data_IF_225310933572
#
_entry.id   IF_225310933572
#
_cell.length_a   1.000
_cell.length_b   1.000
_cell.length_c   1.000
_cell.angle_alpha   90.00
_cell.angle_beta   90.00
_cell.angle_gamma   90.00
#
_symmetry.space_group_name_H-M   'P 1'
#
loop_
_entity.id
_entity.type
_entity.pdbx_description
1 polymer ?
#
# COMPACT_ATOMS: atom_id res chain seq x y z
N UNK A 1 1.98 -13.60 -22.22
CA UNK A 1 3.40 -13.41 -21.88
C UNK A 1 3.95 -12.14 -22.02
N UNK A 2 3.57 -11.28 -22.36
CA UNK A 2 4.43 -9.68 -22.19
C UNK A 2 3.43 -8.94 -20.86
N UNK A 3 2.23 -9.75 -20.54
CA UNK A 3 1.59 -8.70 -19.25
C UNK A 3 2.73 -9.80 -18.22
N UNK A 4 3.25 -10.89 -17.55
CA UNK A 4 3.69 -11.39 -17.02
C UNK A 4 4.50 -10.60 -16.48
N UNK A 5 6.02 -10.17 -17.59
CA UNK A 5 6.82 -9.82 -16.91
C UNK A 5 7.19 -8.41 -16.80
N UNK A 6 5.44 -7.25 -17.19
CA UNK A 6 5.67 -6.25 -16.32
C UNK A 6 4.90 -6.33 -14.91
N UNK A 7 4.46 -7.80 -14.80
CA UNK A 7 3.99 -7.22 -13.26
C UNK A 7 5.00 -8.42 -12.20
N UNK A 8 5.70 -8.75 -13.06
CA UNK A 8 7.21 -9.28 -12.06
C UNK A 8 8.39 -8.69 -12.01
N UNK A 9 8.46 -7.33 -12.61
CA UNK A 9 9.10 -6.60 -12.62
C UNK A 9 8.83 -5.38 -11.73
N UNK A 10 7.05 -5.37 -11.90
CA UNK A 10 6.37 -4.39 -10.86
C UNK A 10 6.70 -4.63 -9.35
N UNK A 11 6.66 -6.32 -8.92
CA UNK A 11 6.55 -6.43 -7.70
C UNK A 11 8.36 -6.68 -7.27
N UNK A 12 9.40 -6.90 -8.35
CA UNK A 12 10.50 -6.43 -8.12
C UNK A 12 10.88 -5.10 -7.65
N UNK A 13 10.43 -3.97 -8.81
CA UNK A 13 10.82 -2.35 -8.05
C UNK A 13 10.06 -2.17 -6.97
N UNK A 14 9.19 -2.67 -5.93
CA UNK A 14 8.85 -2.70 -4.73
C UNK A 14 9.76 -2.59 -3.63
N UNK A 15 11.43 -3.42 -3.58
CA UNK A 15 12.34 -3.82 -3.13
C UNK A 15 13.55 -3.00 -3.07
N UNK A 16 13.59 -1.83 -4.19
CA UNK A 16 14.33 -1.06 -4.00
C UNK A 16 14.30 0.70 -4.46
N UNK A 17 14.48 1.10 -3.84
CA UNK A 17 14.15 2.43 -4.34
C UNK A 17 15.40 3.16 -4.60
N UNK A 18 16.89 2.75 -4.39
CA UNK A 18 17.70 2.60 -4.54
C UNK A 18 18.62 2.32 -5.83
N UNK A 19 17.46 1.60 -6.64
CA UNK A 19 18.13 1.07 -8.03
C UNK A 19 17.77 1.91 -9.19
N UNK A 20 16.55 3.07 -8.43
CA UNK A 20 16.31 4.24 -9.63
C UNK A 20 17.16 5.31 -10.29
N UNK A 21 18.49 5.43 -9.07
CA UNK A 21 19.48 6.03 -9.20
C UNK A 21 20.61 5.71 -9.78
N UNK A 22 20.61 4.58 -10.38
CA UNK A 22 21.99 4.17 -11.18
C UNK A 22 22.26 4.50 -12.40
N UNK A 23 21.19 5.96 -13.18
CA UNK A 23 21.64 6.23 -14.32
C UNK A 23 21.10 7.74 -14.04
N UNK A 24 22.43 8.87 -14.27
CA UNK A 24 23.84 8.85 -15.07
C UNK A 24 24.49 10.09 -13.78
N UNK A 25 25.69 9.93 -13.88
CA UNK A 25 26.68 11.62 -14.11
C UNK A 25 27.28 11.79 -12.48
N UNK A 26 27.60 10.72 -12.00
CA UNK A 26 28.95 10.68 -10.75
C UNK A 26 30.22 11.03 -11.36
N UNK A 27 30.83 11.75 -12.18
CA UNK A 27 32.47 11.64 -12.09
C UNK A 27 33.41 11.86 -10.64
N UNK A 28 33.75 11.11 -10.34
CA UNK A 28 34.40 11.25 -8.87
C UNK A 28 35.69 12.94 -9.27
N UNK A 29 35.86 12.55 -10.49
CA UNK A 29 37.13 13.58 -10.66
C UNK A 29 36.44 15.16 -11.05
N UNK A 30 34.89 15.46 -11.16
CA UNK A 30 34.52 16.92 -11.67
C UNK A 30 34.13 17.31 -10.24
N UNK A 31 34.45 18.76 -10.05
CA UNK A 31 34.16 19.16 -8.36
C UNK A 31 33.06 19.92 -8.55
N UNK A 32 32.21 19.95 -9.61
CA UNK A 32 30.97 20.48 -10.15
C UNK A 32 29.99 19.61 -9.88
N UNK A 33 30.72 17.57 -10.06
CA UNK A 33 29.33 17.04 -9.44
C UNK A 33 28.74 16.81 -8.46
N UNK A 34 27.82 17.43 -7.99
CA UNK A 34 27.03 16.88 -6.86
C UNK A 34 26.17 15.37 -6.73
N UNK A 35 26.82 14.96 -5.21
CA UNK A 35 26.78 13.54 -5.03
C UNK A 35 25.43 13.40 -5.23
N UNK A 36 25.25 12.01 -5.37
CA UNK A 36 23.90 11.44 -5.87
C UNK A 36 22.99 11.71 -5.25
N UNK A 37 21.92 12.28 -4.29
CA UNK A 37 21.05 12.71 -3.10
C UNK A 37 20.97 11.57 -2.94
N UNK A 38 21.33 10.82 -1.13
CA UNK A 38 20.74 9.91 -0.99
C UNK A 38 19.51 9.38 -0.57
N UNK A 39 19.46 7.94 -0.89
CA UNK A 39 17.63 7.75 -1.33
C UNK A 39 17.53 8.12 0.24
N UNK A 40 15.85 8.92 -0.25
CA UNK A 40 15.23 9.32 0.66
C UNK A 40 14.68 8.69 1.49
N UNK A 41 14.95 7.35 1.55
CA UNK A 41 14.45 5.96 1.76
C UNK A 41 15.89 5.35 2.97
N UNK A 42 16.75 5.88 3.01
CA UNK A 42 17.81 5.14 3.75
C UNK A 42 17.62 5.60 5.24
N UNK A 43 17.43 4.74 5.89
CA UNK A 43 17.28 4.64 7.29
C UNK A 43 18.67 5.41 8.33
N UNK A 44 19.07 6.72 7.94
CA UNK A 44 20.07 7.24 8.29
C UNK A 44 19.62 8.05 9.43
N UNK A 45 18.16 8.42 9.64
CA UNK A 45 17.71 9.11 10.78
C UNK A 45 16.16 8.52 11.30
N UNK A 46 15.67 8.69 12.29
CA UNK A 46 14.45 8.41 12.22
C UNK A 46 13.29 8.39 11.65
N UNK A 47 13.10 9.80 10.87
CA UNK A 47 12.26 10.02 9.82
C UNK A 47 12.68 8.80 9.01
N UNK A 48 13.51 8.44 8.62
CA UNK A 48 13.72 7.38 7.15
C UNK A 48 13.24 5.70 8.12
N UNK A 49 13.07 5.94 8.71
CA UNK A 49 12.37 4.42 9.04
C UNK A 49 10.96 4.56 9.39
N UNK A 50 10.14 6.03 9.58
CA UNK A 50 9.01 5.86 10.01
C UNK A 50 8.44 6.01 8.41
N UNK A 51 9.22 6.56 7.21
CA UNK A 51 9.29 6.66 6.18
C UNK A 51 8.83 5.60 5.19
N UNK A 52 9.94 3.99 5.55
CA UNK A 52 9.56 2.94 5.34
C UNK A 52 8.04 2.10 6.23
N UNK A 53 7.94 2.40 7.16
CA UNK A 53 6.72 2.30 7.69
C UNK A 53 5.54 2.26 7.40
N UNK A 54 5.03 3.71 6.52
CA UNK A 54 4.35 4.78 6.18
C UNK A 54 4.28 4.07 4.88
N UNK A 55 5.00 3.52 3.89
CA UNK A 55 5.21 3.49 2.61
C UNK A 55 4.40 1.53 2.68
N UNK A 56 5.19 0.70 3.76
CA UNK A 56 4.64 -0.51 3.44
C UNK A 56 3.27 -0.82 4.40
N UNK A 57 2.87 0.19 5.29
CA UNK A 57 1.21 0.46 5.47
C UNK A 57 0.56 0.94 4.37
N UNK A 58 0.99 2.06 3.61
CA UNK A 58 0.02 2.12 2.24
C UNK A 58 0.25 1.41 1.29
N UNK A 59 0.64 0.33 1.22
CA UNK A 59 0.79 -0.95 0.49
C UNK A 59 -0.51 -1.76 1.28
N UNK A 60 -0.24 -2.12 2.52
CA UNK A 60 -1.30 -3.16 2.95
C UNK A 60 -2.59 -2.33 3.12
N UNK A 61 -2.92 -1.41 2.75
CA UNK A 61 -4.07 -0.38 2.79
C UNK A 61 -4.23 -0.79 1.96
N UNK A 62 -3.94 -0.23 0.53
CA UNK A 62 -3.76 -0.58 -0.81
C UNK A 62 -5.15 -1.90 -1.17
N UNK A 63 -3.92 -3.07 -0.70
CA UNK A 63 -4.40 -4.65 -0.48
C UNK A 63 -5.70 -4.53 -0.02
N UNK A 64 -5.56 -4.17 1.17
CA UNK A 64 -6.76 -4.32 2.02
C UNK A 64 -8.38 -3.14 1.69
N UNK A 65 -8.01 -2.77 0.84
CA UNK A 65 -8.97 -1.94 0.20
C UNK A 65 -9.51 -2.73 -1.02
N UNK A 66 -9.03 -3.55 -1.96
CA UNK A 66 -8.88 -4.33 -2.82
C UNK A 66 -9.82 -5.42 -2.61
N UNK A 67 -9.03 -6.01 -1.02
CA UNK A 67 -9.55 -7.38 -0.62
C UNK A 67 -11.36 -6.58 0.13
N UNK A 68 -11.30 -6.22 0.53
CA UNK A 68 -12.86 -5.40 1.13
C UNK A 68 -13.94 -6.05 0.06
N UNK A 69 -13.51 -5.20 -1.10
CA UNK A 69 -14.64 -4.81 -2.58
C UNK A 69 -14.72 -6.50 -2.83
N UNK A 70 -13.61 -7.40 -2.66
CA UNK A 70 -14.24 -9.07 -2.74
C UNK A 70 -15.29 -9.50 -2.27
N UNK A 71 -15.06 -9.68 -0.67
CA UNK A 71 -15.75 -9.50 0.37
C UNK A 71 -16.65 -9.29 0.20
N UNK A 72 -17.20 -8.10 0.10
CA UNK A 72 -18.41 -6.90 -0.25
C UNK A 72 -19.39 -7.80 -1.09
N UNK A 73 -18.72 -8.11 -2.28
CA UNK A 73 -19.43 -8.85 -3.46
C UNK A 73 -19.56 -10.27 -3.12
N UNK A 74 -19.21 -11.02 -2.82
CA UNK A 74 -19.07 -11.97 -2.00
C UNK A 74 -20.42 -12.66 -1.10
N UNK A 75 -20.37 -11.79 0.27
CA UNK A 75 -21.60 -11.46 0.63
C UNK A 75 -22.54 -11.09 0.01
N UNK A 76 -22.74 -10.83 -1.06
CA UNK A 76 -24.02 -9.99 -1.77
C UNK A 76 -24.33 -11.01 -2.64
N UNK A 77 -23.79 -11.65 -3.24
CA UNK A 77 -23.95 -12.94 -3.89
C UNK A 77 -24.60 -13.99 -2.41
N UNK A 78 -24.06 -14.41 -1.78
CA UNK A 78 -24.20 -15.46 -1.11
C UNK A 78 -25.90 -15.04 -0.47
N UNK A 79 -26.08 -13.92 -0.29
CA UNK A 79 -27.20 -13.20 0.52
C UNK A 79 -28.27 -13.00 -1.07
N UNK A 80 -27.78 -13.24 -1.91
CA UNK A 80 -28.95 -12.98 -3.21
C UNK A 80 -29.36 -14.78 -3.85
N UNK A 81 -28.39 -15.65 -3.72
CA UNK A 81 -28.77 -17.12 -3.67
C UNK A 81 -29.21 -18.00 -2.53
N UNK A 82 -28.98 -17.13 -1.25
CA UNK A 82 -29.30 -18.47 0.16
C UNK A 82 -31.14 -18.60 -0.01
N UNK A 83 -31.98 -18.08 -1.05
CA UNK A 83 -33.37 -18.42 -1.04
C UNK A 83 -34.02 -18.78 0.10
N UNK A 84 -33.60 -17.73 1.29
CA UNK A 84 -34.65 -18.16 2.03
C UNK A 84 -33.83 -18.69 3.07
N UNK A 85 -33.06 -19.62 3.09
CA UNK A 85 -32.42 -20.04 4.11
C UNK A 85 -31.58 -19.16 5.16
N UNK A 86 -32.20 -19.30 6.49
CA UNK A 86 -31.82 -18.08 7.14
C UNK A 86 -30.37 -18.65 7.91
N UNK A 87 -29.76 -19.74 7.80
CA UNK A 87 -28.58 -20.15 8.02
C UNK A 87 -27.42 -19.64 7.01
N UNK A 88 -28.18 -19.15 5.92
CA UNK A 88 -27.01 -18.80 4.50
C UNK A 88 -27.19 -17.24 4.68
N UNK A 89 -28.43 -17.04 4.82
CA UNK A 89 -28.60 -15.71 5.25
C UNK A 89 -27.95 -14.69 5.87
N UNK A 90 -27.96 -14.85 7.28
CA UNK A 90 -26.79 -14.88 8.85
C UNK A 90 -25.83 -15.17 8.12
N UNK A 91 -25.11 -16.05 7.45
CA UNK A 91 -23.74 -15.49 6.61
C UNK A 91 -23.49 -14.85 6.28
N UNK A 92 -24.37 -14.32 5.05
CA UNK A 92 -23.49 -13.33 4.05
C UNK A 92 -24.25 -11.79 4.93
N UNK A 93 -24.78 -11.86 6.15
CA UNK A 93 -25.14 -10.88 7.35
C UNK A 93 -23.64 -10.24 7.98
N UNK A 94 -23.03 -11.55 8.21
CA UNK A 94 -21.98 -11.59 8.98
C UNK A 94 -20.85 -11.13 7.92
N UNK A 95 -20.89 -11.77 6.98
CA UNK A 95 -19.52 -11.25 5.95
C UNK A 95 -19.43 -9.67 5.63
N UNK A 96 -20.58 -9.69 5.34
CA UNK A 96 -20.88 -8.09 4.94
C UNK A 96 -21.08 -7.45 5.87
N UNK A 97 -20.81 -7.30 7.17
CA UNK A 97 -20.55 -6.41 8.59
C UNK A 97 -18.96 -6.58 8.76
N UNK A 98 -18.19 -7.52 8.70
CA UNK A 98 -17.34 -7.56 8.84
C UNK A 98 -16.13 -7.18 7.43
N UNK A 99 -17.06 -7.26 6.42
CA UNK A 99 -15.93 -6.07 5.30
C UNK A 99 -16.09 -4.76 5.40
N UNK A 100 -18.08 -4.59 5.49
CA UNK A 100 -17.85 -2.96 5.86
C UNK A 100 -16.75 -2.39 7.15
N UNK A 101 -16.55 -3.41 8.05
CA UNK A 101 -15.78 -2.53 9.08
C UNK A 101 -14.19 -3.00 8.47
N UNK A 102 -13.83 -3.87 8.13
CA UNK A 102 -13.06 -3.72 7.51
C UNK A 102 -12.53 -2.24 6.44
N UNK A 103 -13.79 -1.82 5.61
CA UNK A 103 -13.66 -0.90 4.56
C UNK A 103 -13.59 0.76 5.99
N UNK A 104 -14.65 0.46 6.94
CA UNK A 104 -13.87 1.62 7.74
C UNK A 104 -13.09 2.02 8.36
N UNK A 105 -12.33 0.64 8.47
CA UNK A 105 -10.92 0.80 9.32
C UNK A 105 -9.45 1.26 8.29
N UNK A 106 -10.27 0.84 6.92
CA UNK A 106 -9.03 1.16 6.07
C UNK A 106 -9.46 2.66 5.93
N UNK A 107 -10.32 3.23 5.57
CA UNK A 107 -10.52 4.46 5.51
C UNK A 107 -10.09 5.20 6.71
N UNK A 108 -10.28 5.04 7.92
CA UNK A 108 -9.37 5.22 9.11
C UNK A 108 -7.78 5.69 8.81
N UNK A 109 -7.30 4.61 8.93
CA UNK A 109 -5.88 4.25 9.03
C UNK A 109 -5.41 4.99 7.18
N UNK A 110 -6.23 5.25 5.99
CA UNK A 110 -5.73 6.58 5.26
C UNK A 110 -5.37 7.57 5.58
N UNK A 111 -6.27 8.23 6.65
CA UNK A 111 -6.30 8.92 7.03
C UNK A 111 -5.21 9.79 7.82
N UNK A 112 -4.65 8.88 8.64
CA UNK A 112 -3.47 8.61 10.27
C UNK A 112 -2.33 9.28 8.87
N UNK A 113 -2.17 8.73 7.37
CA UNK A 113 -0.73 8.35 6.68
C UNK A 113 -0.87 10.54 6.52
N UNK A 114 -1.79 11.18 6.18
CA UNK A 114 -1.81 12.58 5.85
C UNK A 114 -1.16 13.29 7.06
N UNK A 115 -1.72 12.96 8.51
CA UNK A 115 -1.60 13.45 9.71
C UNK A 115 0.01 13.12 10.00
N UNK A 116 0.61 12.00 9.46
CA UNK A 116 1.88 11.73 9.86
C UNK A 116 2.88 12.40 8.79
N UNK A 117 2.20 12.79 7.60
CA UNK A 117 3.00 13.60 6.73
C UNK A 117 3.07 15.53 6.99
N UNK A 118 1.88 15.66 7.86
CA UNK A 118 1.69 16.91 8.06
C UNK A 118 2.72 17.12 9.42
N UNK A 119 3.11 16.12 10.29
CA UNK A 119 3.55 16.70 11.42
C UNK A 119 5.08 16.27 11.05
N UNK A 120 5.61 15.66 9.87
CA UNK A 120 6.44 15.09 9.63
C UNK A 120 7.39 16.41 8.63
N UNK A 121 6.85 16.58 7.48
CA UNK A 121 6.96 17.40 6.51
C UNK A 121 6.97 19.26 7.35
N UNK A 122 6.49 19.33 8.80
CA UNK A 122 6.68 20.80 9.25
C UNK A 122 8.14 20.76 10.08
N UNK A 123 8.73 19.73 10.21
CA UNK A 123 9.66 19.95 11.47
C UNK A 123 11.16 19.75 10.22
#
# INVERSE_FOLDING_TARGET
MKKLVVKTSLLLSGLIPAVAFADEGFDPLDPGSTPPPLPENTPTNFKGLIDVIVTIAQWMFGILMALSIVFILYAAFLYIISQGNEERIKTAKTILIYAVVGLVVAVLAGGINMVIQDFIGNM
#
